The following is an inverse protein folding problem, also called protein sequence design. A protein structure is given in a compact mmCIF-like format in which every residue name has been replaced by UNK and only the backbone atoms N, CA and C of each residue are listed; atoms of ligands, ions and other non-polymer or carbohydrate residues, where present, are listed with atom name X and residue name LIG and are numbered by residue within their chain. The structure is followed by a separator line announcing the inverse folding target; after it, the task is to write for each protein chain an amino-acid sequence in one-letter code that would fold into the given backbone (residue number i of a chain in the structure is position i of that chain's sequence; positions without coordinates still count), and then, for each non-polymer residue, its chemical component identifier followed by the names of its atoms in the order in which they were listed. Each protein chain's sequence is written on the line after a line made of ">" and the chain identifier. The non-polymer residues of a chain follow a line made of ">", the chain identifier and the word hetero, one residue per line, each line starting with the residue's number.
data_IF_849499589933
#
_entry.id   IF_849499589933
#
_cell.length_a   1.000
_cell.length_b   1.000
_cell.length_c   1.000
_cell.angle_alpha   90.00
_cell.angle_beta   90.00
_cell.angle_gamma   90.00
#
_symmetry.space_group_name_H-M   'P 1'
#
loop_
_entity.id
_entity.type
_entity.pdbx_description
1 polymer ?
#
# COMPACT_ATOMS: atom_id res chain seq x y z
N UNK A 1 -6.02 3.13 -13.76
CA UNK A 1 -6.44 1.98 -12.97
C UNK A 1 -6.54 2.26 -11.68
N UNK A 2 -7.63 1.37 -11.05
CA UNK A 2 -7.76 2.09 -9.51
C UNK A 2 -7.18 1.13 -8.11
N UNK A 3 -5.61 0.72 -8.85
CA UNK A 3 -4.66 0.35 -7.50
C UNK A 3 -3.43 0.58 -8.98
N UNK A 4 -2.60 0.55 -7.97
CA UNK A 4 -1.06 1.21 -8.64
C UNK A 4 -0.31 0.43 -7.64
N UNK A 5 1.20 -0.05 -8.44
CA UNK A 5 2.34 -0.81 -7.48
C UNK A 5 3.52 0.50 -7.66
N UNK A 6 4.48 -0.01 -7.01
CA UNK A 6 5.52 0.94 -6.79
C UNK A 6 7.23 0.07 -6.93
N UNK A 7 7.30 -0.43 -8.24
CA UNK A 7 8.44 -0.85 -8.17
C UNK A 7 9.96 -0.33 -8.05
N UNK A 8 9.82 0.91 -8.38
CA UNK A 8 10.54 1.95 -8.17
C UNK A 8 11.33 1.94 -6.69
N UNK A 9 10.33 1.61 -6.02
CA UNK A 9 10.87 2.19 -4.37
C UNK A 9 11.44 0.58 -3.66
N UNK A 10 11.47 -0.42 -4.58
CA UNK A 10 11.84 -1.76 -4.22
C UNK A 10 13.30 -2.15 -3.71
N UNK A 11 14.49 -0.51 -4.33
CA UNK A 11 15.40 -0.50 -3.52
C UNK A 11 15.24 -0.12 -2.57
N UNK A 12 14.55 1.11 -2.27
CA UNK A 12 14.13 1.39 -0.90
C UNK A 12 14.05 0.26 0.35
N UNK A 13 12.99 -0.75 -0.23
CA UNK A 13 12.30 -1.75 0.42
C UNK A 13 13.88 -2.32 1.02
N UNK A 14 14.39 -2.90 0.09
CA UNK A 14 15.66 -3.63 0.14
C UNK A 14 16.69 -2.72 1.33
N UNK A 15 17.06 -1.47 1.15
CA UNK A 15 17.60 -0.74 2.22
C UNK A 15 17.11 -0.91 3.09
N UNK A 16 15.96 -1.37 3.65
CA UNK A 16 15.33 -1.19 5.03
C UNK A 16 14.96 -2.77 5.65
N UNK A 17 15.44 -3.90 5.10
CA UNK A 17 16.20 -5.11 5.20
C UNK A 17 17.27 -5.21 5.56
N UNK A 18 17.82 -4.53 5.40
CA UNK A 18 19.22 -4.31 5.61
C UNK A 18 20.14 -5.68 5.74
N UNK A 19 19.69 -6.42 4.83
CA UNK A 19 20.18 -7.90 4.25
C UNK A 19 19.50 -8.96 5.68
N UNK A 20 18.75 -8.54 6.50
CA UNK A 20 18.04 -9.41 7.40
C UNK A 20 16.96 -10.90 7.16
N UNK A 21 16.98 -11.20 5.58
CA UNK A 21 16.31 -11.86 5.11
C UNK A 21 17.36 -12.63 4.02
N UNK A 22 17.24 -13.69 3.88
CA UNK A 22 17.95 -14.58 2.78
C UNK A 22 16.54 -15.70 2.13
N UNK A 23 17.11 -16.15 0.92
CA UNK A 23 17.25 -15.51 0.12
C UNK A 23 16.98 -13.33 -0.45
N UNK A 24 17.92 -12.97 -1.15
CA UNK A 24 17.24 -11.69 -1.52
C UNK A 24 15.98 -11.41 -1.90
N UNK A 25 14.96 -10.51 -1.36
CA UNK A 25 13.44 -10.67 -1.76
C UNK A 25 13.65 -9.82 -3.44
N UNK A 26 12.66 -10.35 -3.96
CA UNK A 26 12.82 -9.74 -5.46
C UNK A 26 11.32 -9.43 -5.63
N UNK A 27 11.24 -8.23 -6.37
CA UNK A 27 9.72 -7.62 -7.10
C UNK A 27 9.18 -8.39 -7.75
N UNK A 28 7.86 -8.87 -7.76
CA UNK A 28 7.23 -9.39 -8.79
C UNK A 28 6.40 -8.58 -10.03
N UNK A 29 6.73 -8.37 -10.82
CA UNK A 29 5.87 -7.73 -11.60
C UNK A 29 5.03 -8.18 -12.57
N UNK A 30 4.63 -9.46 -12.39
CA UNK A 30 3.78 -10.36 -13.49
C UNK A 30 2.24 -9.59 -12.90
N UNK A 31 1.59 -9.86 -13.62
CA UNK A 31 0.11 -9.41 -13.54
C UNK A 31 -1.17 -10.58 -12.94
N UNK A 32 -0.40 -11.75 -13.00
CA UNK A 32 -1.25 -12.71 -12.43
C UNK A 32 -0.89 -12.94 -10.77
N UNK A 33 -1.51 -12.77 -10.02
CA UNK A 33 -1.76 -12.98 -8.35
C UNK A 33 -2.38 -14.27 -8.00
N UNK A 34 -2.41 -15.39 -8.93
CA UNK A 34 -2.80 -16.68 -8.50
C UNK A 34 -1.25 -17.58 -8.19
N UNK A 35 -0.37 -17.23 -7.99
CA UNK A 35 0.56 -17.23 -7.70
C UNK A 35 1.14 -17.01 -6.34
N UNK A 36 0.41 -16.09 -5.52
CA UNK A 36 0.73 -15.72 -4.28
C UNK A 36 0.66 -16.73 -3.60
N UNK A 37 1.41 -17.00 -2.31
CA UNK A 37 1.62 -18.23 -1.36
C UNK A 37 1.31 -17.59 -0.40
N UNK A 38 0.85 -16.17 0.37
CA UNK A 38 0.35 -15.55 1.58
C UNK A 38 0.16 -14.32 0.91
N UNK A 39 -0.76 -13.41 1.55
CA UNK A 39 -1.37 -12.03 1.85
C UNK A 39 -1.46 -11.67 2.96
N UNK A 40 -0.88 -10.24 2.49
CA UNK A 40 -1.46 -9.12 4.11
C UNK A 40 -1.99 -7.74 3.88
N UNK A 41 -3.45 -7.49 4.39
CA UNK A 41 -3.38 -6.22 4.02
C UNK A 41 -3.52 -4.88 5.11
N UNK A 42 -3.15 -4.17 4.98
CA UNK A 42 -2.77 -2.76 6.07
C UNK A 42 -3.29 -1.76 5.43
N UNK A 43 -2.76 -0.19 5.46
CA UNK A 43 -2.76 0.73 5.71
C UNK A 43 -1.14 1.40 5.48
N UNK A 44 -1.32 2.34 4.18
CA UNK A 44 0.20 3.20 3.98
C UNK A 44 -0.70 5.04 3.93
N UNK A 45 -0.05 5.59 4.40
CA UNK A 45 -0.20 7.29 4.09
C UNK A 45 0.12 7.95 2.66
N UNK A 46 -0.82 8.63 2.55
CA UNK A 46 -0.86 9.60 1.00
C UNK A 46 -2.10 10.31 1.18
N UNK A 47 -1.96 11.32 -0.04
CA UNK A 47 -2.39 12.17 -0.49
C UNK A 47 -3.29 12.11 -2.03
N UNK A 48 -4.43 12.82 -2.27
CA UNK A 48 -5.22 12.38 -3.55
C UNK A 48 -5.41 13.58 -3.88
N UNK A 49 -5.33 14.21 -5.05
CA UNK A 49 -5.97 15.17 -6.49
C UNK A 49 -6.46 14.98 -6.91
N UNK A 50 -7.98 15.43 -7.19
CA UNK A 50 -9.05 15.07 -8.26
C UNK A 50 -7.92 15.50 -9.78
N UNK A 51 -8.88 14.51 -10.30
CA UNK A 51 -8.17 13.94 -11.97
C UNK A 51 -9.20 14.77 -12.60
N UNK A 52 -9.82 15.34 -12.15
CA UNK A 52 -11.13 15.87 -13.07
C UNK A 52 -10.31 17.46 -12.99
N UNK A 53 -9.84 18.23 -14.14
CA UNK A 53 -9.19 19.27 -13.94
C UNK A 53 -10.46 20.81 -13.71
N UNK A 54 -11.77 20.25 -14.05
CA UNK A 54 -13.22 21.27 -13.49
C UNK A 54 -13.76 20.77 -12.68
N UNK A 55 -13.31 19.71 -11.86
CA UNK A 55 -14.12 20.14 -10.10
C UNK A 55 -13.13 20.68 -9.18
N UNK A 56 -13.45 21.21 -8.21
CA UNK A 56 -13.37 22.46 -7.39
C UNK A 56 -12.86 21.27 -5.90
N UNK A 57 -12.65 20.75 -6.29
CA UNK A 57 -12.76 19.78 -4.84
C UNK A 57 -11.07 19.83 -5.14
N UNK A 58 -10.74 19.99 -3.43
CA UNK A 58 -9.54 19.97 -2.73
C UNK A 58 -8.68 19.02 -2.39
N UNK A 59 -7.41 18.60 -3.07
CA UNK A 59 -6.90 17.50 -2.92
C UNK A 59 -7.59 16.92 -0.98
N UNK A 60 -7.74 15.50 -0.95
CA UNK A 60 -7.91 15.31 0.63
C UNK A 60 -7.12 13.76 0.91
N UNK A 61 -6.90 13.84 2.11
CA UNK A 61 -6.42 12.88 2.49
C UNK A 61 -7.28 11.56 3.36
N UNK A 62 -7.03 9.96 3.59
CA UNK A 62 -8.03 9.56 4.02
C UNK A 62 -7.41 8.89 5.57
N UNK A 63 -6.21 9.38 5.97
CA UNK A 63 -5.33 8.57 6.68
C UNK A 63 -5.15 7.19 6.55
N UNK A 64 -5.88 6.67 5.50
CA UNK A 64 -5.83 5.26 5.26
C UNK A 64 -5.86 4.95 3.84
N UNK A 65 -4.75 4.63 3.44
CA UNK A 65 -4.49 4.26 2.17
C UNK A 65 -4.65 2.84 2.69
N UNK A 66 -5.27 1.75 1.44
CA UNK A 66 -5.08 0.55 1.80
C UNK A 66 -3.97 0.12 0.56
N UNK A 67 -3.52 -0.81 1.49
CA UNK A 67 -2.36 -1.61 0.64
C UNK A 67 -2.34 -3.14 0.83
N UNK A 68 -2.29 -4.01 -0.60
CA UNK A 68 -2.03 -5.72 -0.51
C UNK A 68 -1.15 -6.12 -0.93
N UNK A 69 -0.49 -6.35 0.34
CA UNK A 69 1.04 -7.05 0.07
C UNK A 69 0.90 -8.34 0.43
N UNK A 70 1.60 -8.93 -0.79
CA UNK A 70 1.38 -10.55 -1.50
C UNK A 70 2.96 -11.01 -1.37
N UNK A 71 3.08 -12.63 -1.13
CA UNK A 71 4.32 -13.17 -1.04
C UNK A 71 4.08 -13.98 -1.95
N UNK A 72 5.37 -14.61 -2.24
CA UNK A 72 5.22 -15.17 -3.55
C UNK A 72 6.58 -16.14 -3.44
N UNK A 73 6.87 -17.89 -3.90
CA UNK A 73 7.78 -18.13 -3.25
C UNK A 73 9.28 -17.93 -3.84
N UNK A 74 10.33 -18.31 -3.22
CA UNK A 74 11.79 -17.81 -2.58
C UNK A 74 11.25 -16.54 -2.96
N UNK A 75 11.12 -16.17 -1.59
CA UNK A 75 10.93 -14.38 -1.09
C UNK A 75 10.60 -13.47 -1.95
N UNK A 76 9.80 -13.94 -3.11
CA UNK A 76 8.96 -13.21 -4.27
C UNK A 76 7.76 -12.41 -3.38
N UNK A 77 7.95 -10.46 -3.54
CA UNK A 77 6.67 -10.03 -3.05
C UNK A 77 6.10 -8.96 -4.21
N UNK A 78 4.88 -8.77 -3.52
CA UNK A 78 4.81 -7.61 -4.85
C UNK A 78 3.72 -6.47 -3.49
N UNK A 79 3.61 -5.60 -3.72
CA UNK A 79 2.11 -4.72 -2.92
C UNK A 79 1.41 -3.86 -3.79
N UNK A 80 0.16 -3.65 -3.90
CA UNK A 80 -0.40 -2.76 -5.09
C UNK A 80 -1.11 -2.20 -3.61
N UNK A 81 -1.52 -0.76 -4.15
CA UNK A 81 -1.77 0.14 -3.48
C UNK A 81 -2.91 0.58 -3.95
N UNK A 82 -4.56 0.68 -3.04
CA UNK A 82 -5.66 1.06 -3.77
C UNK A 82 -5.98 2.21 -3.82
N UNK A 83 -6.44 2.99 -4.81
CA UNK A 83 -6.55 4.68 -5.13
C UNK A 83 -8.38 4.78 -4.24
N UNK A 84 -8.72 5.78 -4.46
CA UNK A 84 -10.04 6.47 -4.18
C UNK A 84 -10.34 7.54 -4.50
N UNK A 85 -12.12 7.86 -5.14
CA UNK A 85 -12.77 8.52 -5.58
C UNK A 85 -12.27 9.60 -4.83
N UNK A 86 -12.92 10.86 -5.51
CA UNK A 86 -13.10 12.32 -5.64
C UNK A 86 -14.32 12.16 -4.67
N UNK A 87 -15.08 12.72 -3.73
CA UNK A 87 -16.15 13.08 -3.06
C UNK A 87 -17.10 13.63 -4.14
N UNK A 88 -16.62 14.41 -5.07
CA UNK A 88 -17.72 15.09 -5.57
C UNK A 88 -17.70 15.17 -6.95
N UNK A 89 -17.21 14.37 -7.43
CA UNK A 89 -17.47 14.06 -8.81
C UNK A 89 -17.25 12.47 -9.37
N UNK A 90 -16.88 12.01 -8.33
CA UNK A 90 -16.59 10.30 -7.87
C UNK A 90 -15.46 9.29 -8.94
N UNK A 91 -14.51 10.43 -10.19
CA UNK A 91 -13.65 10.26 -10.26
C UNK A 91 -12.20 9.87 -9.41
N UNK A 92 -11.29 8.59 -10.31
CA UNK A 92 -10.39 8.13 -9.59
C UNK A 92 -9.67 9.55 -9.26
N UNK A 93 -8.97 10.01 -7.72
CA UNK A 93 -8.24 10.39 -7.55
C UNK A 93 -6.82 10.15 -8.39
N UNK A 94 -5.71 10.89 -8.23
CA UNK A 94 -4.55 10.83 -8.26
C UNK A 94 -3.54 10.63 -6.53
N UNK A 95 -3.03 9.23 -6.63
CA UNK A 95 -2.28 9.30 -5.47
C UNK A 95 -0.85 10.19 -5.39
N UNK A 96 -0.54 10.97 -4.19
CA UNK A 96 0.75 10.95 -3.74
C UNK A 96 0.90 10.19 -2.93
N UNK A 97 1.89 9.03 -2.78
CA UNK A 97 2.08 8.41 -1.61
C UNK A 97 2.90 8.70 -0.85
N UNK A 98 2.96 8.36 0.49
CA UNK A 98 4.06 8.53 1.54
C UNK A 98 4.71 6.94 0.85
N UNK A 99 6.05 7.68 0.78
CA UNK A 99 7.04 6.78 0.00
C UNK A 99 7.35 5.97 1.64
N UNK A 100 8.00 6.69 2.32
CA UNK A 100 8.85 5.81 4.07
C UNK A 100 7.77 5.18 4.58
N UNK A 101 6.11 5.61 4.65
CA UNK A 101 5.16 4.83 4.81
C UNK A 101 4.98 3.70 4.00
N UNK A 102 4.93 3.79 2.99
CA UNK A 102 5.19 2.35 1.93
C UNK A 102 6.01 1.22 2.39
N UNK A 103 7.21 1.95 2.36
CA UNK A 103 8.57 1.21 2.92
C UNK A 103 8.76 0.44 4.28
N UNK A 104 8.29 1.03 5.14
CA UNK A 104 8.36 0.84 6.63
C UNK A 104 7.19 -0.58 6.40
N UNK A 105 5.85 -0.31 5.66
CA UNK A 105 5.36 -1.19 5.98
C UNK A 105 5.27 -2.51 5.74
N UNK A 106 6.01 -2.31 3.76
CA UNK A 106 6.34 -3.76 3.24
C UNK A 106 7.70 -4.20 4.12
N UNK A 107 8.37 -3.47 4.46
CA UNK A 107 9.60 -4.03 4.97
C UNK A 107 9.56 -4.98 5.90
N UNK A 108 8.71 -4.16 6.76
CA UNK A 108 7.90 -5.30 8.23
C UNK A 108 7.36 -5.92 7.80
N UNK A 109 6.08 -6.38 6.93
CA UNK A 109 5.69 -7.33 6.69
C UNK A 109 6.62 -8.66 6.06
N UNK A 110 7.60 -8.00 5.26
CA UNK A 110 8.70 -9.28 4.64
C UNK A 110 9.57 -9.84 5.80
N UNK A 111 9.74 -8.61 6.92
CA UNK A 111 10.61 -9.35 8.22
C UNK A 111 9.61 -10.28 8.90
N UNK A 112 8.42 -9.77 9.00
CA UNK A 112 7.43 -10.83 10.08
C UNK A 112 7.08 -12.28 8.96
N UNK A 113 7.44 -12.57 7.72
CA UNK A 113 7.24 -13.40 6.85
C UNK A 113 8.43 -14.58 7.05
N UNK A 114 9.31 -13.74 7.05
CA UNK A 114 10.79 -14.48 7.24
C UNK A 114 11.15 -14.72 8.34
N UNK A 115 10.02 -14.52 9.46
CA UNK A 115 10.43 -14.73 11.13
C UNK A 115 11.71 -14.17 11.51
N UNK A 116 11.46 -12.96 11.31
CA UNK A 116 12.36 -11.54 12.19
C UNK A 116 12.09 -11.03 13.34
N UNK A 117 12.33 -11.52 13.93
CA UNK A 117 11.77 -10.67 15.01
C UNK A 117 11.72 -9.05 15.25
N UNK A 118 10.55 -8.13 14.80
CA UNK A 118 10.72 -6.76 14.61
C UNK A 118 9.42 -6.31 16.00
N UNK A 119 10.33 -5.79 16.64
CA UNK A 119 9.00 -4.62 17.33
C UNK A 119 8.04 -3.96 16.79
N UNK A 120 6.83 -4.46 17.08
CA UNK A 120 5.09 -3.57 16.90
C UNK A 120 5.33 -2.37 17.12
N UNK A 121 5.24 -1.74 15.67
CA UNK A 121 5.33 0.03 15.97
C UNK A 121 3.85 0.39 16.72
N UNK A 122 4.20 1.05 17.52
CA UNK A 122 3.29 1.74 18.55
C UNK A 122 1.82 2.33 17.81
N UNK A 123 0.56 2.17 17.77
CA UNK A 123 -0.53 1.51 17.51
C UNK A 123 -0.98 3.55 17.74
N UNK A 124 -0.63 4.31 17.13
CA UNK A 124 -1.17 5.58 17.63
C UNK A 124 -2.26 5.90 17.04
N UNK A 125 -3.58 5.90 17.34
CA UNK A 125 -4.75 6.17 17.42
C UNK A 125 -4.93 7.45 16.54
N UNK A 126 -4.98 7.64 15.18
CA UNK A 126 -5.06 8.78 14.30
C UNK A 126 -5.93 9.22 14.18
N UNK A 127 -6.64 11.18 14.70
CA UNK A 127 -7.91 11.35 14.28
C UNK A 127 -7.84 11.99 12.72
N UNK A 128 -7.06 11.17 11.80
CA UNK A 128 -7.25 11.34 10.57
C UNK A 128 -8.54 11.59 10.07
N UNK A 129 -9.31 12.56 8.76
CA UNK A 129 -10.60 12.43 8.40
C UNK A 129 -11.08 11.17 8.28
N UNK A 130 -12.15 10.81 8.48
CA UNK A 130 -13.30 9.73 8.63
C UNK A 130 -12.74 8.86 7.05
N UNK A 131 -12.18 7.41 7.27
CA UNK A 131 -12.68 7.27 5.80
C UNK A 131 -13.74 6.89 5.11
N UNK A 132 -13.98 7.10 4.12
CA UNK A 132 -15.07 7.02 3.61
C UNK A 132 -14.80 5.84 2.73
N UNK A 133 -15.43 4.52 2.95
CA UNK A 133 -15.46 3.35 2.49
C UNK A 133 -15.89 3.09 0.46
N UNK A 134 -17.29 3.58 0.57
CA UNK A 134 -17.77 3.87 -0.55
C UNK A 134 -16.64 4.32 -1.91
N UNK A 135 -15.66 5.25 -1.74
CA UNK A 135 -14.83 6.39 -2.24
C UNK A 135 -13.59 5.12 -2.15
N UNK A 136 -13.68 4.33 -1.48
CA UNK A 136 -12.11 3.63 -1.47
C UNK A 136 -12.33 2.21 -2.20
N UNK A 137 -11.09 1.93 -2.78
CA UNK A 137 -11.02 0.80 -4.04
C UNK A 137 -10.60 -0.48 -3.40
N UNK A 138 -9.93 0.11 -1.92
CA UNK A 138 -9.47 -1.28 -1.37
C UNK A 138 -10.97 -1.71 -0.50
N UNK A 139 -11.35 -0.80 -0.59
CA UNK A 139 -13.52 -1.42 0.87
C UNK A 139 -14.21 -2.21 -0.63
N UNK A 140 -13.98 -1.40 -1.80
CA UNK A 140 -14.97 -2.19 -3.05
C UNK A 140 -14.64 -3.66 -2.95
N UNK A 141 -13.16 -3.91 -2.73
CA UNK A 141 -12.43 -5.26 -2.66
C UNK A 141 -11.99 -5.94 -1.63
N UNK A 142 -12.77 -5.78 -0.12
CA UNK A 142 -12.76 -6.36 1.21
C UNK A 142 -11.23 -6.24 1.54
N UNK A 143 -10.53 -5.41 1.14
CA UNK A 143 -9.29 -4.91 1.69
C UNK A 143 -8.65 -4.62 2.43
N UNK A 144 -9.31 -3.40 2.85
CA UNK A 144 -9.05 -2.09 3.51
C UNK A 144 -9.20 -2.90 5.05
N UNK A 145 -8.75 -2.78 5.94
CA UNK A 145 -8.72 -3.18 7.22
C UNK A 145 -7.74 -2.13 7.95
#
# INVERSE_FOLDING_TARGET
>A
ESALTFPNLHKQVLSALSGAISPRPWFNKAGSDNAAIDDYSTNVRGRFRCANTACRQAGWGSGRVAILIRHYPRNGYNAVVFNQRCKSCERLGVLTLDEQSYVDRVAYRLKKWAGVKVERPPYAPHRGPEHEEELCEGCKRGVCR
#
